data_IF_436900189953
#
_entry.id   IF_436900189953
#
_cell.length_a   1.000
_cell.length_b   1.000
_cell.length_c   1.000
_cell.angle_alpha   90.00
_cell.angle_beta   90.00
_cell.angle_gamma   90.00
#
_symmetry.space_group_name_H-M   'P 1'
#
loop_
_entity.id
_entity.type
_entity.pdbx_description
1 polymer ?
#
# COMPACT_ATOMS: atom_id res chain seq x y z
N UNK A 1 17.24 -15.32 -16.57
CA UNK A 1 15.98 -14.65 -16.62
C UNK A 1 15.12 -14.36 -15.11
N UNK A 2 15.04 -13.76 -14.52
CA UNK A 2 14.73 -13.90 -13.09
C UNK A 2 13.58 -12.84 -13.17
N UNK A 3 12.51 -14.03 -13.23
CA UNK A 3 11.01 -13.44 -13.26
C UNK A 3 10.70 -12.30 -11.91
N UNK A 4 10.01 -11.13 -12.45
CA UNK A 4 9.53 -10.37 -11.08
C UNK A 4 7.89 -10.99 -10.52
N UNK A 5 7.87 -12.42 -10.68
CA UNK A 5 6.76 -12.88 -10.14
C UNK A 5 6.92 -12.74 -8.41
N UNK A 6 8.36 -12.75 -8.14
CA UNK A 6 8.35 -12.45 -6.14
C UNK A 6 8.01 -11.52 -6.15
N UNK A 7 8.15 -10.28 -6.65
CA UNK A 7 7.57 -9.32 -6.26
C UNK A 7 5.81 -9.22 -5.94
N UNK A 8 5.60 -9.61 -6.86
CA UNK A 8 4.33 -9.88 -6.76
C UNK A 8 3.63 -10.86 -5.64
N UNK A 9 4.13 -11.82 -5.89
CA UNK A 9 3.76 -12.80 -5.04
C UNK A 9 3.89 -12.30 -3.20
N UNK A 10 5.16 -11.43 -2.88
CA UNK A 10 4.92 -11.09 -1.81
C UNK A 10 4.17 -9.80 -1.49
N UNK A 11 3.46 -9.00 -2.50
CA UNK A 11 2.41 -8.21 -2.57
C UNK A 11 0.81 -8.75 -2.04
N UNK A 12 1.14 -9.92 -2.64
CA UNK A 12 -0.38 -10.91 -2.64
C UNK A 12 -0.54 -11.19 -1.30
N UNK A 13 0.53 -12.18 -0.91
CA UNK A 13 1.07 -12.53 0.72
C UNK A 13 0.90 -11.59 2.01
N UNK A 14 1.27 -10.15 1.34
CA UNK A 14 1.44 -9.22 1.73
C UNK A 14 -0.27 -8.50 2.42
N UNK A 15 -1.39 -8.27 1.33
CA UNK A 15 -2.29 -8.78 1.12
C UNK A 15 -3.25 -9.72 1.82
N UNK A 16 -2.85 -11.23 1.94
CA UNK A 16 -3.33 -11.86 2.79
C UNK A 16 -3.50 -11.62 3.88
N UNK A 17 -2.01 -11.78 4.20
CA UNK A 17 -1.83 -11.47 5.84
C UNK A 17 -2.27 -10.27 6.24
N UNK A 18 -3.20 -9.40 5.81
CA UNK A 18 -3.60 -7.96 6.05
C UNK A 18 -5.29 -8.57 5.67
N UNK A 19 -5.69 -9.62 5.78
CA UNK A 19 -7.10 -10.00 5.63
C UNK A 19 -7.70 -10.42 4.38
N UNK A 20 -6.68 -10.01 3.64
CA UNK A 20 -7.44 -10.13 1.68
C UNK A 20 -7.19 -8.60 0.89
N UNK A 21 -7.13 -8.85 -0.19
CA UNK A 21 -6.54 -7.57 -0.70
C UNK A 21 -8.03 -6.61 -0.28
N UNK A 22 -9.35 -7.25 -1.00
CA UNK A 22 -10.75 -6.09 -0.18
C UNK A 22 -10.79 -5.92 0.91
N UNK A 23 -10.23 -6.43 1.78
CA UNK A 23 -10.60 -5.71 3.26
C UNK A 23 -8.99 -4.82 3.54
N UNK A 24 -7.90 -4.74 3.13
CA UNK A 24 -6.63 -4.20 2.75
C UNK A 24 -7.30 -2.42 2.20
N UNK A 25 -7.68 -2.79 0.61
CA UNK A 25 -8.23 -1.72 -0.38
C UNK A 25 -8.85 -0.98 0.65
N UNK A 26 -10.36 -1.44 0.99
CA UNK A 26 -11.28 -0.78 1.73
C UNK A 26 -10.96 -0.15 2.93
N UNK A 27 -9.72 -0.75 4.04
CA UNK A 27 -9.03 0.11 4.74
C UNK A 27 -8.04 1.39 3.81
N UNK A 28 -7.59 1.09 3.49
CA UNK A 28 -6.71 1.78 2.87
C UNK A 28 -7.58 3.52 2.04
N UNK A 29 -8.47 2.72 1.12
CA UNK A 29 -9.32 3.52 0.39
C UNK A 29 -9.95 4.54 1.85
N UNK A 30 -10.83 4.31 2.73
CA UNK A 30 -10.86 4.95 3.95
C UNK A 30 -9.78 5.51 4.57
N UNK A 31 -8.59 5.28 4.98
CA UNK A 31 -7.76 6.11 5.79
C UNK A 31 -7.04 7.05 4.75
N UNK A 32 -6.75 7.08 3.38
CA UNK A 32 -6.42 7.62 2.69
C UNK A 32 -7.47 9.06 2.20
N UNK A 33 -8.72 8.42 2.26
CA UNK A 33 -9.75 9.64 2.15
C UNK A 33 -9.34 10.56 3.39
N UNK A 34 -9.35 9.94 4.20
CA UNK A 34 -9.57 10.40 5.42
C UNK A 34 -7.94 11.58 5.79
N UNK A 35 -7.17 11.03 5.13
CA UNK A 35 -5.87 11.64 5.62
C UNK A 35 -5.91 12.73 4.40
N UNK A 36 -6.84 12.51 3.09
CA UNK A 36 -6.75 13.83 1.87
C UNK A 36 -7.55 15.22 2.94
N UNK A 37 -8.68 14.30 3.36
CA UNK A 37 -9.22 15.71 4.21
C UNK A 37 -8.67 16.62 4.94
N UNK A 38 -7.72 15.39 5.60
CA UNK A 38 -6.81 16.18 6.56
C UNK A 38 -5.89 17.54 6.27
N UNK A 39 -6.09 17.33 4.72
CA UNK A 39 -4.93 18.03 3.90
C UNK A 39 -3.47 17.92 3.17
N UNK A 40 -3.47 16.37 3.65
CA UNK A 40 -1.70 15.96 3.53
C UNK A 40 -1.69 15.19 2.39
N UNK A 41 -0.73 15.88 1.47
CA UNK A 41 -0.14 15.10 0.33
C UNK A 41 -1.00 13.65 0.15
N UNK A 42 -0.75 13.49 -1.65
CA UNK A 42 -1.15 11.59 -1.70
C UNK A 42 0.02 11.25 -1.24
N UNK A 43 1.36 11.28 -1.56
CA UNK A 43 2.18 10.30 -0.54
C UNK A 43 2.00 10.20 0.85
N UNK A 44 1.78 11.39 1.80
CA UNK A 44 2.12 11.17 3.41
C UNK A 44 -0.03 10.52 3.21
N UNK A 45 -0.36 10.54 3.04
CA UNK A 45 -2.02 10.18 2.67
C UNK A 45 -1.94 8.57 2.66
N UNK A 46 -1.26 8.19 1.31
CA UNK A 46 -0.94 6.69 1.10
C UNK A 46 0.27 6.15 2.17
N UNK A 47 1.18 6.64 2.61
CA UNK A 47 2.73 6.38 3.55
C UNK A 47 1.65 6.42 5.04
N UNK A 48 0.85 6.70 5.84
CA UNK A 48 -0.07 6.89 6.60
C UNK A 48 -1.00 5.87 6.70
N UNK A 49 -1.92 5.81 5.56
CA UNK A 49 -2.88 4.65 5.40
C UNK A 49 -1.90 3.00 5.50
N UNK A 50 -0.94 3.10 4.84
CA UNK A 50 -0.37 1.63 4.68
C UNK A 50 0.68 1.65 5.97
N UNK A 51 0.91 2.62 7.02
CA UNK A 51 1.37 2.30 7.92
C UNK A 51 0.47 1.95 9.33
N UNK A 52 -0.60 2.43 8.99
CA UNK A 52 -1.82 2.33 9.82
C UNK A 52 -2.42 0.86 9.56
N UNK A 53 -2.50 0.23 8.57
CA UNK A 53 -3.05 -1.25 7.99
C UNK A 53 -1.84 -1.92 7.85
N UNK A 54 -0.70 -1.86 7.47
CA UNK A 54 0.22 -2.66 7.27
C UNK A 54 1.29 -2.55 8.89
N UNK A 55 0.82 -1.74 9.55
CA UNK A 55 1.70 -2.12 10.65
C UNK A 55 2.40 -3.07 11.78
N UNK A 56 1.50 -4.03 11.66
CA UNK A 56 1.25 -5.38 11.74
C UNK A 56 1.90 -6.55 10.82
N UNK A 57 2.37 -6.10 9.64
CA UNK A 57 3.39 -6.94 8.82
C UNK A 57 4.64 -6.86 8.60
N UNK A 58 5.32 -7.81 8.51
CA UNK A 58 6.95 -7.93 8.36
C UNK A 58 7.35 -6.76 7.42
N UNK A 59 8.45 -6.58 7.99
CA UNK A 59 9.10 -5.21 7.35
C UNK A 59 9.43 -5.65 6.23
N UNK A 60 9.74 -6.90 4.95
CA UNK A 60 9.61 -6.85 4.25
C UNK A 60 8.54 -6.93 2.92
N UNK A 61 7.29 -7.48 3.92
CA UNK A 61 6.03 -7.46 2.93
C UNK A 61 5.46 -5.76 3.25
N UNK A 62 5.42 -4.85 4.43
CA UNK A 62 5.30 -3.85 4.42
C UNK A 62 6.11 -2.99 3.14
N UNK A 63 7.39 -3.54 3.19
CA UNK A 63 8.33 -2.54 1.99
C UNK A 63 7.72 -2.92 0.75
N UNK A 64 7.74 -4.40 0.21
CA UNK A 64 7.05 -4.69 -0.78
C UNK A 64 6.13 -3.99 -0.98
N UNK A 65 5.09 -3.93 -0.21
CA UNK A 65 3.31 -3.45 -0.75
C UNK A 65 4.20 -1.54 -0.49
N UNK A 66 4.41 -0.79 -0.26
CA UNK A 66 4.90 0.11 -0.33
C UNK A 66 5.11 0.40 -1.32
N UNK A 67 6.29 -0.16 -1.84
CA UNK A 67 7.34 -0.73 -3.14
C UNK A 67 6.31 -0.68 -4.38
N UNK A 68 5.72 -1.03 -4.21
CA UNK A 68 4.38 -1.36 -4.85
C UNK A 68 3.04 -0.36 -5.46
N UNK A 69 2.65 0.63 -4.18
CA UNK A 69 2.29 1.57 -4.04
C UNK A 69 2.81 2.57 -4.70
N UNK A 70 4.15 2.78 -4.39
CA UNK A 70 5.38 3.50 -5.09
C UNK A 70 5.54 3.42 -6.65
N UNK A 71 5.88 2.47 -6.86
CA UNK A 71 6.15 1.95 -8.35
C UNK A 71 5.22 2.07 -9.30
N UNK A 72 3.91 1.52 -8.68
CA UNK A 72 2.72 1.67 -9.60
C UNK A 72 2.37 3.09 -10.15
N UNK A 73 3.11 4.39 -9.79
CA UNK A 73 2.63 5.69 -10.54
C UNK A 73 1.79 6.18 -10.27
N UNK A 74 0.55 6.33 -9.40
CA UNK A 74 -0.44 6.74 -9.20
C UNK A 74 -0.57 8.01 -8.26
N UNK A 75 0.85 8.36 -7.41
CA UNK A 75 0.99 8.93 -6.14
C UNK A 75 1.86 10.15 -7.26
N UNK A 76 2.56 10.14 -8.75
CA UNK A 76 2.64 11.00 -9.48
C UNK A 76 1.92 11.41 -10.67
N UNK A 77 0.84 10.51 -11.05
CA UNK A 77 0.25 10.91 -12.52
C UNK A 77 -1.48 11.46 -11.96
N UNK A 78 -1.06 12.01 -11.00
CA UNK A 78 -2.20 13.29 -10.69
C UNK A 78 -1.89 14.34 -11.01
N UNK A 79 -1.32 14.90 -11.85
CA UNK A 79 -1.59 16.18 -12.88
C UNK A 79 -2.65 16.35 -13.70
#
# INVERSE_FOLDING_TARGET
MGFPFTKIFKVKKALDALGGTVKFVKAFSQSYQLYKSYGYSTTTAVQKAIRSIGGSLKSDLYNALLDFFYIGDIIGSCT
#
